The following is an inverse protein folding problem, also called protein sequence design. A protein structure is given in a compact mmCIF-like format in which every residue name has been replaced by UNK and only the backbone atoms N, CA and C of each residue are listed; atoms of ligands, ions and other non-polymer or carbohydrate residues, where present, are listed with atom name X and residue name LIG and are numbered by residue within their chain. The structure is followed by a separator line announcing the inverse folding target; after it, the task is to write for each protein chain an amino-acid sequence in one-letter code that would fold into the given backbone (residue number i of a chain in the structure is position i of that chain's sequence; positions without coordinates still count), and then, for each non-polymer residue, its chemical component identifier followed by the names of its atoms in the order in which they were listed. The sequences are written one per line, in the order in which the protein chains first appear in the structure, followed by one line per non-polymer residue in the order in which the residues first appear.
data_IF_113821833771
#
_entry.id   IF_113821833771
#
_cell.length_a   1.000
_cell.length_b   1.000
_cell.length_c   1.000
_cell.angle_alpha   90.00
_cell.angle_beta   90.00
_cell.angle_gamma   90.00
#
_symmetry.space_group_name_H-M   'P 1'
#
loop_
_entity.id
_entity.type
_entity.pdbx_description
1 polymer ?
#
# COMPACT_ATOMS: atom_id res chain seq x y z
N UNK A 1 -26.33 0.72 6.99
CA UNK A 1 -24.75 0.87 8.06
C UNK A 1 -23.57 1.09 6.92
N UNK A 2 -22.99 2.33 7.31
CA UNK A 2 -21.41 2.33 6.84
C UNK A 2 -20.68 1.41 6.99
N UNK A 3 -20.52 0.91 8.53
CA UNK A 3 -19.96 -0.62 9.16
C UNK A 3 -19.70 -1.67 8.05
N UNK A 4 -20.56 -2.03 7.47
CA UNK A 4 -21.56 -3.11 6.38
C UNK A 4 -20.85 -3.08 5.21
N UNK A 5 -20.56 -2.08 4.65
CA UNK A 5 -20.21 -1.60 3.49
C UNK A 5 -18.56 -1.99 3.11
N UNK A 6 -17.87 -1.72 4.42
CA UNK A 6 -16.64 -1.89 4.16
C UNK A 6 -16.29 -2.99 4.35
N UNK A 7 -16.70 -3.99 5.22
CA UNK A 7 -16.86 -5.38 5.73
C UNK A 7 -17.04 -6.46 3.95
N UNK A 8 -18.20 -5.79 3.32
CA UNK A 8 -18.71 -6.58 2.12
C UNK A 8 -17.44 -6.52 0.92
N UNK A 9 -16.51 -5.03 1.30
CA UNK A 9 -15.94 -4.76 -0.29
C UNK A 9 -14.40 -5.83 0.36
N UNK A 10 -14.16 -5.79 1.72
CA UNK A 10 -13.00 -6.53 2.45
C UNK A 10 -13.17 -8.30 2.18
N UNK A 11 -14.34 -8.65 1.87
CA UNK A 11 -15.16 -9.92 1.52
C UNK A 11 -14.75 -10.27 -0.42
N UNK A 12 -14.59 -9.41 -1.14
CA UNK A 12 -14.37 -9.46 -2.31
C UNK A 12 -13.13 -9.31 -2.81
N UNK A 13 -12.32 -8.34 -2.78
CA UNK A 13 -10.67 -8.39 -3.03
C UNK A 13 -9.89 -7.62 -1.75
N UNK A 14 -9.15 -8.49 -1.16
CA UNK A 14 -8.23 -8.20 0.13
C UNK A 14 -7.40 -7.25 -0.20
N UNK A 15 -6.98 -7.41 -1.58
CA UNK A 15 -5.71 -7.29 -2.46
C UNK A 15 -6.13 -5.29 -2.24
N UNK A 16 -7.46 -5.17 -2.83
CA UNK A 16 -7.51 -3.74 -3.17
C UNK A 16 -7.89 -2.91 -1.48
N UNK A 17 -8.21 -3.88 -0.24
CA UNK A 17 -7.84 -3.12 0.86
C UNK A 17 -6.90 -2.46 1.25
N UNK A 18 -5.44 -3.31 1.22
CA UNK A 18 -4.20 -2.67 1.18
C UNK A 18 -3.81 -1.77 0.04
N UNK A 19 -4.34 -2.03 -1.04
CA UNK A 19 -3.38 -0.80 -1.69
C UNK A 19 -4.26 0.50 -1.57
N UNK A 20 -5.56 0.82 -1.11
CA UNK A 20 -6.24 1.63 -0.59
C UNK A 20 -5.93 2.44 0.85
N UNK A 21 -5.28 1.23 1.33
CA UNK A 21 -4.56 1.33 2.98
C UNK A 21 -2.72 2.29 2.82
N UNK A 22 -2.38 1.70 1.72
CA UNK A 22 -1.02 2.18 1.09
C UNK A 22 -0.94 3.65 0.50
N UNK A 23 -2.33 3.60 -0.04
CA UNK A 23 -2.69 5.11 -0.88
C UNK A 23 -2.72 6.36 0.03
N UNK A 24 -3.46 6.06 1.11
CA UNK A 24 -3.68 6.90 2.43
C UNK A 24 -2.42 6.77 3.17
N UNK A 25 -1.97 5.78 3.72
CA UNK A 25 -0.40 6.09 4.06
C UNK A 25 0.58 6.93 3.36
N UNK A 26 0.28 6.92 1.90
CA UNK A 26 1.43 7.93 1.35
C UNK A 26 0.98 9.35 1.12
N UNK A 27 -0.16 9.33 0.80
CA UNK A 27 -1.02 10.82 0.98
C UNK A 27 -1.28 11.43 1.90
N UNK A 28 -0.77 10.96 3.05
CA UNK A 28 -1.36 12.03 4.18
C UNK A 28 -0.01 12.99 5.04
N UNK A 29 0.04 13.94 4.77
CA UNK A 29 0.75 14.82 5.75
C UNK A 29 2.28 14.20 6.67
N UNK A 30 2.91 14.08 6.62
CA UNK A 30 3.39 13.11 7.33
C UNK A 30 3.20 11.66 7.52
N UNK A 31 4.07 11.05 6.66
CA UNK A 31 3.75 9.74 6.57
C UNK A 31 4.01 8.81 7.52
N UNK A 32 2.77 8.42 7.19
CA UNK A 32 2.17 6.87 8.44
C UNK A 32 3.30 5.90 8.26
N UNK A 33 4.39 6.10 8.37
CA UNK A 33 5.56 4.62 8.10
C UNK A 33 4.95 3.32 8.92
N UNK A 34 4.16 3.63 10.02
CA UNK A 34 4.04 2.53 10.34
C UNK A 34 2.96 1.87 9.92
N UNK A 35 2.32 2.32 9.35
CA UNK A 35 1.36 1.40 8.54
C UNK A 35 1.93 0.95 6.85
N UNK A 36 2.79 1.73 6.07
CA UNK A 36 3.15 1.74 5.03
C UNK A 36 4.27 0.43 5.36
N UNK A 37 5.28 0.51 6.09
CA UNK A 37 6.30 -0.77 6.63
C UNK A 37 5.36 -1.75 6.92
N UNK A 38 4.00 -2.07 7.98
CA UNK A 38 3.77 -3.17 8.59
C UNK A 38 3.05 -3.68 7.03
N UNK A 39 2.17 -3.28 5.89
CA UNK A 39 1.34 -3.75 5.17
C UNK A 39 2.96 -4.03 4.12
N UNK A 40 4.00 -3.43 3.62
CA UNK A 40 4.88 -4.42 2.93
C UNK A 40 5.68 -5.24 3.24
N UNK A 41 6.05 -5.14 4.61
CA UNK A 41 6.91 -5.94 5.27
C UNK A 41 5.96 -7.39 5.25
N UNK A 42 4.66 -7.17 5.88
CA UNK A 42 3.63 -8.59 6.47
C UNK A 42 3.32 -9.01 5.28
N UNK A 43 2.78 -8.19 4.08
CA UNK A 43 2.60 -8.88 2.75
C UNK A 43 3.17 -9.52 1.73
N UNK A 44 4.88 -8.94 2.19
CA UNK A 44 5.62 -8.64 0.86
C UNK A 44 5.99 -11.01 0.49
N UNK A 45 5.54 -11.74 1.09
CA UNK A 45 5.26 -12.99 0.59
C UNK A 45 4.38 -13.71 0.64
N UNK A 46 3.39 -12.77 0.47
CA UNK A 46 2.04 -13.63 0.18
C UNK A 46 1.21 -13.22 -0.65
N UNK A 47 0.61 -11.66 -0.74
CA UNK A 47 0.30 -11.26 -1.48
C UNK A 47 0.79 -9.84 -2.17
N UNK A 48 1.74 -9.37 -1.71
CA UNK A 48 2.08 -7.82 -2.53
C UNK A 48 2.17 -7.57 -3.92
N UNK A 49 2.45 -8.93 -4.92
CA UNK A 49 2.36 -8.25 -6.28
C UNK A 49 0.83 -8.49 -6.61
N UNK A 50 -0.23 -8.89 -5.97
CA UNK A 50 -1.64 -8.66 -6.27
C UNK A 50 -1.95 -7.17 -5.78
N UNK A 51 -1.43 -6.60 -4.40
CA UNK A 51 -1.61 -5.39 -3.69
C UNK A 51 -0.94 -4.44 -5.12
N UNK A 52 0.36 -4.33 -5.40
CA UNK A 52 0.85 -3.78 -6.84
C UNK A 52 -0.14 -3.76 -7.44
N UNK A 53 -0.59 -4.21 -8.33
CA UNK A 53 -1.41 -4.59 -9.41
C UNK A 53 -2.66 -3.67 -9.38
N UNK A 54 -3.20 -4.13 -7.75
CA UNK A 54 -4.11 -3.33 -7.22
C UNK A 54 -4.07 -2.10 -7.08
N UNK A 55 -3.12 -1.47 -6.37
CA UNK A 55 -2.47 -0.25 -6.51
C UNK A 55 -2.36 0.86 -7.81
N UNK A 56 -1.78 -0.23 -8.57
CA UNK A 56 -1.59 0.78 -10.36
C UNK A 56 -2.75 1.28 -10.85
N UNK A 57 -3.59 -0.56 -10.60
CA UNK A 57 -5.04 0.78 -11.41
C UNK A 57 -5.99 1.07 -10.72
N UNK A 58 -5.46 1.58 -9.15
CA UNK A 58 -7.03 2.82 -8.73
C UNK A 58 -5.88 4.11 -8.84
N UNK A 59 -4.45 4.10 -8.46
CA UNK A 59 -3.88 5.29 -8.03
C UNK A 59 -2.94 5.60 -10.05
N UNK A 60 -3.27 4.78 -10.89
CA UNK A 60 -2.23 4.84 -12.21
C UNK A 60 -1.24 5.50 -12.08
N UNK A 61 -0.35 5.05 -11.15
CA UNK A 61 1.19 5.06 -11.08
C UNK A 61 1.18 3.77 -10.09
N UNK A 62 2.55 3.52 -9.72
CA UNK A 62 2.96 2.23 -9.77
C UNK A 62 3.24 2.00 -8.05
N UNK A 63 2.86 1.39 -6.84
CA UNK A 63 3.13 1.90 -5.36
C UNK A 63 5.10 2.21 -5.79
N UNK A 64 5.52 2.16 -6.52
CA UNK A 64 7.16 2.23 -6.06
C UNK A 64 7.47 3.59 -6.76
N UNK A 65 6.69 4.24 -7.40
CA UNK A 65 7.18 5.61 -7.88
C UNK A 65 6.49 6.33 -6.86
N UNK A 66 5.22 6.00 -6.38
CA UNK A 66 4.61 6.89 -5.01
C UNK A 66 5.75 6.70 -3.69
N UNK A 67 5.75 5.41 -3.58
CA UNK A 67 7.11 5.33 -2.58
C UNK A 67 8.47 6.18 -2.83
N UNK A 68 8.68 6.23 -3.66
CA UNK A 68 10.25 6.80 -4.30
C UNK A 68 9.78 8.33 -4.57
N UNK A 69 8.62 8.82 -4.56
CA UNK A 69 8.37 10.43 -4.38
C UNK A 69 8.30 10.89 -2.97
N UNK A 70 7.60 9.81 -2.54
CA UNK A 70 7.44 10.56 -0.81
C UNK A 70 8.58 9.80 0.29
N UNK A 71 9.79 9.55 -0.04
CA UNK A 71 10.26 8.66 1.00
C UNK A 71 11.81 9.27 0.53
N UNK A 72 12.48 9.41 1.87
CA UNK A 72 13.88 10.01 1.26
C UNK A 72 14.70 8.83 2.03
N UNK A 73 16.34 8.88 1.58
CA UNK A 73 17.39 7.90 2.25
C UNK A 73 17.65 6.97 2.46
N UNK A 74 18.07 6.07 3.56
CA UNK A 74 17.80 4.45 3.88
C UNK A 74 16.44 4.19 3.84
N UNK A 75 15.47 4.95 4.49
CA UNK A 75 13.99 4.18 4.60
C UNK A 75 13.63 3.88 2.73
N UNK A 76 13.84 4.88 1.92
CA UNK A 76 13.21 5.09 0.88
C UNK A 76 13.70 3.41 -0.09
N UNK A 77 15.44 3.41 -0.10
CA UNK A 77 16.19 2.48 0.29
C UNK A 77 15.64 0.91 0.04
N UNK A 78 15.38 1.03 1.45
CA UNK A 78 14.80 -0.38 2.16
C UNK A 78 13.59 -0.88 1.80
N UNK A 79 12.40 0.70 2.14
CA UNK A 79 11.17 0.01 1.41
C UNK A 79 11.17 -0.60 -0.42
N UNK A 80 11.69 0.27 -1.36
CA UNK A 80 12.00 -0.21 -2.80
C UNK A 80 12.41 -1.83 -2.48
N UNK A 81 13.41 -1.93 -1.96
CA UNK A 81 14.23 -3.18 -2.17
C UNK A 81 13.00 -4.36 -1.83
N UNK A 82 11.75 -4.09 -0.92
CA UNK A 82 11.15 -5.50 -0.69
C UNK A 82 9.70 -5.31 -1.44
N UNK A 83 9.64 -3.77 -1.92
CA UNK A 83 8.61 -4.23 -3.09
C UNK A 83 8.75 -4.62 -4.61
N UNK A 84 10.10 -4.97 -4.49
CA UNK A 84 10.47 -5.13 -6.33
C UNK A 84 9.96 -6.01 -6.38
#
# INVERSE_FOLDING_TARGET
NPGTKGLITCIRDRPAVFAEGLHKAIAALGTRDSTLIRVIVTRSEIDLAQIKQRYQQMCHRSLAQDIGGDTSGDYKRILLAIIK
#
